data_IF_716361656561
#
_entry.id   IF_716361656561
#
_cell.length_a   1.000
_cell.length_b   1.000
_cell.length_c   1.000
_cell.angle_alpha   90.00
_cell.angle_beta   90.00
_cell.angle_gamma   90.00
#
_symmetry.space_group_name_H-M   'P 1'
#
loop_
_entity.id
_entity.type
_entity.pdbx_description
1 polymer ?
#
# COMPACT_ATOMS: atom_id res chain seq x y z
N UNK A 1 -9.44 -16.33 -23.88
CA UNK A 1 -9.63 -15.69 -22.19
C UNK A 1 -9.42 -14.30 -22.58
N UNK A 2 -10.33 -13.35 -22.19
CA UNK A 2 -10.90 -11.51 -22.41
C UNK A 2 -9.68 -11.19 -21.11
N UNK A 3 -8.83 -10.26 -21.23
CA UNK A 3 -8.19 -9.54 -20.05
C UNK A 3 -9.21 -8.50 -19.41
N UNK A 4 -9.78 -9.57 -18.51
CA UNK A 4 -11.41 -9.17 -17.80
C UNK A 4 -10.82 -8.02 -16.85
N UNK A 5 -10.88 -6.76 -16.77
CA UNK A 5 -10.52 -5.85 -15.70
C UNK A 5 -11.77 -5.45 -15.27
N UNK A 6 -12.45 -5.27 -14.22
CA UNK A 6 -13.54 -4.31 -13.85
C UNK A 6 -12.81 -3.01 -13.01
N UNK A 7 -12.04 -2.64 -12.36
CA UNK A 7 -11.46 -1.88 -11.56
C UNK A 7 -10.51 -0.50 -13.10
N UNK A 8 -10.54 0.44 -12.92
CA UNK A 8 -9.79 1.27 -13.22
C UNK A 8 -9.06 2.23 -12.44
N UNK A 9 -8.21 2.38 -12.87
CA UNK A 9 -7.29 3.04 -11.67
C UNK A 9 -6.48 4.27 -12.69
N UNK A 10 -6.78 5.27 -12.24
CA UNK A 10 -6.14 6.38 -12.43
C UNK A 10 -5.27 7.61 -11.82
N UNK A 11 -4.86 8.41 -12.30
CA UNK A 11 -3.85 9.81 -11.62
C UNK A 11 -3.51 9.06 -10.37
N UNK A 12 -2.74 8.37 -10.81
CA UNK A 12 -1.35 7.65 -10.03
C UNK A 12 0.06 8.93 -9.96
N UNK A 13 -0.15 9.13 -8.26
CA UNK A 13 0.39 10.40 -8.16
C UNK A 13 1.43 9.73 -6.74
N UNK A 14 2.80 9.94 -6.79
CA UNK A 14 3.35 11.55 -7.44
C UNK A 14 4.11 11.12 -8.30
N UNK A 15 4.18 11.47 -10.02
CA UNK A 15 4.88 11.05 -10.50
C UNK A 15 5.41 12.45 -11.83
N UNK A 16 6.25 11.78 -12.70
CA UNK A 16 7.05 13.39 -12.96
C UNK A 16 7.01 12.60 -14.62
N UNK A 17 6.42 13.88 -15.42
CA UNK A 17 5.72 13.59 -16.95
C UNK A 17 5.27 11.98 -16.96
N UNK A 18 4.29 11.86 -16.18
CA UNK A 18 3.48 10.58 -16.70
C UNK A 18 4.16 9.56 -16.34
N UNK A 19 5.65 9.63 -15.60
CA UNK A 19 6.19 8.44 -15.52
C UNK A 19 7.33 8.04 -16.29
N UNK A 20 7.34 8.97 -17.38
CA UNK A 20 8.52 9.15 -17.96
C UNK A 20 9.91 9.26 -17.20
N UNK A 21 9.92 10.06 -16.12
CA UNK A 21 11.20 10.27 -14.88
C UNK A 21 10.31 9.59 -13.58
N UNK A 22 11.80 9.34 -12.63
CA UNK A 22 11.89 9.42 -11.58
C UNK A 22 11.65 10.48 -10.60
N UNK A 23 10.69 9.99 -9.62
CA UNK A 23 10.62 10.73 -8.50
C UNK A 23 11.90 10.78 -7.09
N UNK A 24 12.69 11.92 -6.75
CA UNK A 24 13.74 12.14 -5.89
C UNK A 24 13.14 12.13 -4.00
N UNK A 25 13.61 10.87 -3.66
CA UNK A 25 13.95 10.55 -2.15
C UNK A 25 14.97 10.39 -1.73
N UNK A 26 15.16 11.04 -0.26
CA UNK A 26 16.48 10.61 0.34
C UNK A 26 15.95 9.45 1.53
N UNK A 27 17.03 8.72 1.85
CA UNK A 27 16.94 7.42 2.58
C UNK A 27 15.92 7.58 3.73
N UNK A 28 15.32 6.69 4.76
CA UNK A 28 14.47 7.29 5.36
C UNK A 28 13.28 7.81 5.27
N UNK A 29 13.03 8.80 3.82
CA UNK A 29 11.57 9.52 3.02
C UNK A 29 10.50 8.65 3.23
N UNK A 30 9.55 8.96 3.21
CA UNK A 30 8.29 8.34 2.84
C UNK A 30 8.05 9.16 1.38
N UNK A 31 7.10 7.68 0.79
CA UNK A 31 6.31 7.94 -0.47
C UNK A 31 5.07 8.35 -0.31
N UNK A 32 4.77 9.03 -0.16
CA UNK A 32 2.88 9.27 -0.35
C UNK A 32 2.12 9.12 -1.35
N UNK A 33 2.00 7.85 -1.98
CA UNK A 33 1.04 7.59 -2.79
C UNK A 33 -0.33 7.99 -3.32
N UNK A 34 -1.01 8.24 -3.86
CA UNK A 34 -2.84 8.97 -3.96
C UNK A 34 -2.68 7.99 -5.62
N UNK A 35 -4.68 7.96 -5.70
CA UNK A 35 -4.41 7.28 -6.70
C UNK A 35 -6.07 7.77 -6.71
N UNK A 36 -6.54 7.37 -7.93
CA UNK A 36 -8.38 7.02 -8.35
C UNK A 36 -8.85 5.92 -8.93
N UNK A 37 -9.14 5.08 -8.02
CA UNK A 37 -9.31 3.91 -8.30
C UNK A 37 -11.30 3.94 -8.22
N UNK A 38 -12.32 3.39 -9.43
CA UNK A 38 -13.26 3.04 -9.85
C UNK A 38 -13.64 1.88 -10.26
N UNK A 39 -14.74 1.56 -10.18
CA UNK A 39 -15.24 0.46 -10.96
C UNK A 39 -16.68 0.40 -11.52
N UNK A 40 -17.34 -0.17 -12.15
CA UNK A 40 -18.82 -0.32 -12.39
C UNK A 40 -19.61 -0.53 -11.45
N UNK A 41 -20.61 0.25 -11.08
CA UNK A 41 -21.76 -0.30 -9.98
C UNK A 41 -21.26 0.30 -8.67
N UNK A 42 -21.90 -0.19 -7.86
CA UNK A 42 -21.90 0.43 -6.23
C UNK A 42 -20.99 -1.16 -5.34
N UNK A 43 -20.52 -1.91 -6.43
CA UNK A 43 -19.62 -2.53 -5.43
C UNK A 43 -18.28 -2.12 -4.53
N UNK A 44 -18.14 -2.25 -3.00
CA UNK A 44 -16.85 -2.48 -2.43
C UNK A 44 -15.54 -2.48 -3.01
N UNK A 45 -14.78 -1.79 -3.57
CA UNK A 45 -13.41 -1.89 -3.96
C UNK A 45 -12.19 -2.02 -2.78
N UNK A 46 -11.30 -2.68 -3.44
CA UNK A 46 -9.88 -2.64 -2.33
C UNK A 46 -8.65 -2.40 -3.50
N UNK A 47 -7.72 -1.54 -2.56
CA UNK A 47 -6.94 -1.52 -3.48
C UNK A 47 -5.46 -1.43 -2.58
N UNK A 48 -4.22 -1.67 -2.92
CA UNK A 48 -2.79 -1.69 -2.39
C UNK A 48 -1.42 -0.83 -2.92
N UNK A 49 -0.66 -0.36 -2.50
CA UNK A 49 0.64 -0.19 -3.16
C UNK A 49 1.24 -1.09 -3.25
N UNK A 50 1.91 -1.44 -4.49
CA UNK A 50 2.87 -2.33 -4.39
C UNK A 50 4.56 -1.94 -4.43
N UNK A 51 5.41 -1.95 -3.76
CA UNK A 51 6.63 -1.50 -4.19
C UNK A 51 7.93 -2.31 -3.68
N UNK A 52 8.67 -1.60 -3.98
CA UNK A 52 10.15 -2.86 -3.96
C UNK A 52 11.31 -2.44 -4.38
N UNK A 53 12.31 -2.71 -3.30
CA UNK A 53 13.68 -1.94 -4.21
C UNK A 53 14.47 -2.74 -5.70
N UNK A 54 15.02 -2.42 -6.06
CA UNK A 54 15.28 -2.47 -7.28
C UNK A 54 16.51 -4.61 -7.15
N UNK A 55 17.35 -4.17 -5.54
CA UNK A 55 17.51 -5.54 -5.33
C UNK A 55 17.16 -6.67 -4.64
N UNK A 56 15.28 -6.01 -4.73
CA UNK A 56 14.74 -6.81 -3.89
C UNK A 56 14.17 -7.97 -5.10
N UNK A 57 13.66 -9.16 -4.27
CA UNK A 57 13.11 -10.02 -5.43
C UNK A 57 11.32 -10.20 -5.36
N UNK A 58 10.95 -9.80 -4.07
CA UNK A 58 9.47 -10.02 -3.47
C UNK A 58 9.49 -8.08 -4.00
N UNK A 59 7.59 -8.13 -3.84
CA UNK A 59 6.77 -7.03 -3.70
C UNK A 59 6.49 -7.28 -2.61
N UNK A 60 6.63 -5.63 -1.79
CA UNK A 60 6.09 -5.16 -0.95
C UNK A 60 4.48 -4.76 -0.74
N UNK A 61 3.60 -4.80 0.07
CA UNK A 61 2.56 -4.01 -0.15
C UNK A 61 1.42 -4.05 1.15
N UNK A 62 1.33 -2.61 1.22
CA UNK A 62 0.65 -1.64 1.26
C UNK A 62 -0.63 -0.77 1.46
N UNK A 63 -1.89 -1.62 2.35
CA UNK A 63 -3.05 -1.52 1.94
C UNK A 63 -3.45 0.23 2.02
N UNK A 64 -4.36 0.78 0.60
CA UNK A 64 -4.33 1.58 0.45
C UNK A 64 -5.94 2.17 1.03
N UNK A 65 -6.15 3.45 1.64
CA UNK A 65 -7.47 3.73 2.34
C UNK A 65 -8.35 5.07 1.28
N UNK A 66 -9.35 4.40 1.17
CA UNK A 66 -10.61 5.40 0.51
C UNK A 66 -10.48 6.68 1.53
N UNK A 67 -10.38 7.70 0.47
CA UNK A 67 -10.54 9.06 1.54
C UNK A 67 -11.82 9.59 1.42
N UNK A 68 -12.08 10.54 0.27
CA UNK A 68 -13.22 10.72 -0.36
C UNK A 68 -13.02 10.59 -2.13
N UNK A 69 -14.52 11.26 -2.91
CA UNK A 69 -14.52 11.00 -4.18
C UNK A 69 -12.95 10.16 -5.07
N UNK A 70 -13.44 8.86 -5.05
CA UNK A 70 -12.75 7.88 -5.71
C UNK A 70 -11.11 8.00 -5.19
N UNK A 71 -10.81 9.19 -4.48
CA UNK A 71 -9.49 9.21 -4.00
C UNK A 71 -8.50 8.28 -2.94
N UNK A 72 -7.66 7.48 -3.36
CA UNK A 72 -7.19 6.50 -2.53
C UNK A 72 -6.07 6.82 -2.13
N UNK A 73 -5.70 6.59 -0.91
CA UNK A 73 -4.09 7.29 -0.23
C UNK A 73 -3.41 5.78 0.23
N UNK A 74 -2.07 5.64 0.26
CA UNK A 74 -1.25 4.87 1.05
C UNK A 74 0.05 5.30 1.08
N UNK A 75 1.05 4.84 1.94
CA UNK A 75 2.64 5.38 1.90
C UNK A 75 3.32 4.21 2.07
N UNK A 76 4.74 4.08 1.88
CA UNK A 76 5.52 3.00 2.49
C UNK A 76 7.14 4.20 2.30
N UNK A 77 7.96 3.29 3.40
CA UNK A 77 9.52 4.17 3.16
C UNK A 77 10.13 3.41 2.71
N UNK A 78 11.22 4.42 2.20
CA UNK A 78 12.32 4.30 1.17
C UNK A 78 13.48 4.15 2.17
N UNK A 79 14.39 2.56 2.77
CA UNK A 79 15.19 2.04 3.10
C UNK A 79 16.41 2.33 2.69
N UNK A 80 16.62 1.77 1.64
CA UNK A 80 18.01 1.81 0.79
C UNK A 80 18.50 2.84 -0.09
N UNK A 81 19.59 2.89 -0.81
CA UNK A 81 19.78 3.97 -1.25
C UNK A 81 19.51 2.76 -2.82
N UNK A 82 19.49 3.82 -3.81
CA UNK A 82 19.12 2.94 -5.52
C UNK A 82 17.70 3.01 -6.09
N UNK A 83 16.72 2.59 -6.80
CA UNK A 83 15.60 2.84 -7.45
C UNK A 83 14.93 1.94 -6.16
N UNK A 84 13.47 2.08 -5.97
CA UNK A 84 12.33 2.14 -5.91
C UNK A 84 11.39 1.74 -7.28
N UNK A 85 10.52 0.78 -7.50
CA UNK A 85 9.68 0.31 -8.25
C UNK A 85 8.56 0.66 -7.19
N UNK A 86 7.35 1.19 -7.57
CA UNK A 86 6.21 1.21 -7.24
C UNK A 86 5.07 1.16 -7.80
N UNK A 87 3.90 0.56 -7.67
CA UNK A 87 2.66 0.32 -8.82
C UNK A 87 1.53 -0.02 -7.86
N UNK A 88 -0.21 0.83 -8.33
CA UNK A 88 -1.44 0.43 -7.60
C UNK A 88 -1.87 -0.67 -7.93
N UNK A 89 -2.38 -1.40 -7.41
CA UNK A 89 -2.96 -2.50 -7.37
C UNK A 89 -4.53 -2.41 -6.88
N UNK A 90 -5.34 -2.72 -7.51
CA UNK A 90 -7.25 -2.62 -6.83
C UNK A 90 -8.44 -3.64 -7.72
N UNK A 91 -9.03 -4.14 -7.23
CA UNK A 91 -10.01 -5.07 -7.41
C UNK A 91 -11.25 -4.98 -6.77
N UNK A 92 -12.14 -5.54 -6.99
CA UNK A 92 -13.34 -5.31 -6.06
C UNK A 92 -13.57 -5.95 -4.65
N UNK A 93 -13.71 -5.83 -3.96
CA UNK A 93 -13.08 -6.82 -2.58
C UNK A 93 -14.95 -7.46 -2.30
N UNK A 94 -14.71 -8.38 -2.97
CA UNK A 94 -15.86 -9.46 -2.97
C UNK A 94 -16.36 -9.98 -1.13
N UNK A 95 -15.43 -10.21 -0.41
CA UNK A 95 -15.63 -10.38 1.24
C UNK A 95 -16.37 -9.30 1.84
N UNK A 96 -15.32 -8.09 2.01
CA UNK A 96 -15.95 -6.45 1.89
C UNK A 96 -17.42 -5.60 1.52
N UNK A 97 -17.87 -6.28 0.42
CA UNK A 97 -19.06 -6.22 -0.42
C UNK A 97 -19.94 -6.70 0.13
N UNK A 98 -19.87 -8.26 0.69
CA UNK A 98 -20.41 -8.79 1.11
C UNK A 98 -21.17 -8.48 2.10
N UNK A 99 -20.49 -7.98 2.95
CA UNK A 99 -20.79 -7.72 4.62
C UNK A 99 -21.18 -6.23 4.62
N UNK A 100 -20.97 -5.53 3.61
CA UNK A 100 -21.38 -4.28 3.43
C UNK A 100 -22.88 -4.15 3.16
N UNK A 101 -23.50 -5.48 1.99
CA UNK A 101 -24.79 -5.77 1.93
C UNK A 101 -25.47 -6.25 3.10
N UNK A 102 -24.86 -7.21 3.90
CA UNK A 102 -25.24 -8.24 4.70
C UNK A 102 -26.11 -7.28 5.82
N UNK A 103 -24.95 -6.18 6.17
CA UNK A 103 -25.36 -5.24 7.07
C UNK A 103 -26.20 -4.37 6.98
N UNK A 104 -26.59 -4.11 5.66
CA UNK A 104 -27.58 -3.50 5.25
C UNK A 104 -29.18 -3.53 5.28
N UNK A 105 -29.34 -5.17 4.84
CA UNK A 105 -30.45 -6.57 4.60
C UNK A 105 -30.62 -6.29 6.42
N UNK A 106 -30.02 -6.85 7.25
CA UNK A 106 -30.26 -6.92 8.60
C UNK A 106 -30.77 -5.79 9.21
N UNK A 107 -30.38 -3.89 8.84
CA UNK A 107 -30.96 -3.52 9.19
C UNK A 107 -31.98 -2.91 8.94
N UNK A 108 -32.38 -3.32 7.74
CA UNK A 108 -33.98 -3.34 7.10
C UNK A 108 -35.11 -4.52 7.63
N UNK A 109 -34.43 -5.36 8.43
CA UNK A 109 -34.93 -6.30 9.17
C UNK A 109 -35.44 -7.59 8.52
N UNK A 110 -34.70 -8.12 7.37
CA UNK A 110 -34.34 -8.98 6.06
C UNK A 110 -34.07 -10.08 6.83
N UNK A 111 -34.26 -11.26 6.64
CA UNK A 111 -33.75 -12.47 7.22
C UNK A 111 -32.44 -13.05 6.13
N UNK A 112 -31.36 -13.48 6.68
CA UNK A 112 -30.26 -13.38 6.00
C UNK A 112 -29.35 -14.81 5.65
N UNK A 113 -30.36 -16.07 6.11
CA UNK A 113 -29.69 -17.31 6.24
C UNK A 113 -28.74 -17.15 4.72
N UNK A 114 -29.20 -17.05 4.05
CA UNK A 114 -28.45 -17.23 2.38
C UNK A 114 -27.33 -16.45 2.48
N UNK A 115 -27.39 -15.05 2.49
CA UNK A 115 -26.50 -14.08 2.64
C UNK A 115 -25.00 -14.75 4.18
N UNK A 116 -25.12 -15.36 4.92
CA UNK A 116 -24.55 -15.98 6.21
C UNK A 116 -23.81 -17.21 5.40
N UNK A 117 -24.60 -17.89 4.63
CA UNK A 117 -23.47 -19.04 4.00
C UNK A 117 -22.93 -18.54 3.31
N UNK A 118 -23.09 -17.66 2.40
CA UNK A 118 -22.45 -16.87 1.35
C UNK A 118 -20.73 -16.57 2.02
N UNK A 119 -20.85 -15.82 3.06
CA UNK A 119 -19.94 -15.33 4.08
C UNK A 119 -18.86 -16.43 4.80
N UNK A 120 -19.60 -17.87 4.73
CA UNK A 120 -18.93 -18.65 5.08
C UNK A 120 -17.61 -19.39 4.28
N UNK A 121 -17.98 -19.30 3.04
CA UNK A 121 -16.81 -19.61 1.36
C UNK A 121 -16.22 -18.39 0.90
N UNK A 122 -16.20 -16.79 2.03
CA UNK A 122 -15.48 -16.09 1.76
C UNK A 122 -14.04 -16.38 3.25
N UNK A 123 -14.71 -17.10 4.12
CA UNK A 123 -13.79 -17.89 4.96
C UNK A 123 -12.81 -18.60 4.78
N UNK A 124 -13.33 -19.71 4.12
CA UNK A 124 -12.49 -20.77 3.92
C UNK A 124 -10.76 -20.71 3.58
N UNK A 125 -10.39 -19.61 2.55
CA UNK A 125 -9.65 -19.69 1.86
C UNK A 125 -8.87 -18.94 2.97
N UNK A 126 -9.06 -18.27 3.99
CA UNK A 126 -8.39 -17.49 4.95
C UNK A 126 -7.59 -18.55 6.01
N UNK A 127 -8.57 -19.17 6.31
CA UNK A 127 -8.35 -20.09 7.10
C UNK A 127 -6.68 -20.63 7.33
N UNK A 128 -6.00 -20.69 6.08
CA UNK A 128 -4.41 -20.82 6.15
C UNK A 128 -3.74 -19.84 6.25
N UNK A 129 -3.93 -18.68 5.98
CA UNK A 129 -3.64 -17.09 5.88
C UNK A 129 -3.11 -16.49 7.33
N UNK A 130 -4.16 -16.86 8.51
CA UNK A 130 -4.24 -15.88 9.61
C UNK A 130 -3.88 -16.48 10.78
N UNK A 131 -3.11 -15.99 12.20
CA UNK A 131 -2.45 -16.46 12.90
C UNK A 131 -3.51 -17.76 13.48
N UNK A 132 -2.65 -18.30 14.57
CA UNK A 132 -4.32 -19.32 15.75
C UNK A 132 -5.48 -18.84 16.12
N UNK A 133 -5.23 -17.82 16.62
CA UNK A 133 -6.38 -16.97 17.27
C UNK A 133 -7.49 -16.62 16.39
N UNK A 134 -6.86 -15.70 15.42
CA UNK A 134 -8.12 -15.57 13.96
C UNK A 134 -8.72 -16.87 13.33
N UNK A 135 -7.65 -18.20 13.50
CA UNK A 135 -8.34 -19.56 13.11
C UNK A 135 -9.10 -19.84 13.43
N UNK A 136 -8.97 -20.13 14.99
CA UNK A 136 -10.30 -20.56 15.68
C UNK A 136 -11.70 -19.67 15.72
N UNK A 137 -11.51 -17.93 15.67
CA UNK A 137 -12.42 -17.39 15.57
C UNK A 137 -12.97 -17.74 14.46
N UNK A 138 -12.82 -17.77 13.20
CA UNK A 138 -12.87 -18.18 11.69
C UNK A 138 -13.56 -19.35 11.61
N UNK A 139 -12.99 -20.26 12.32
CA UNK A 139 -14.16 -21.73 12.25
C UNK A 139 -14.87 -21.78 12.83
N UNK A 140 -14.97 -20.77 14.12
CA UNK A 140 -16.31 -20.90 14.67
C UNK A 140 -17.37 -20.32 13.93
N UNK A 141 -17.04 -18.95 12.95
CA UNK A 141 -17.96 -18.27 12.43
C UNK A 141 -18.75 -19.38 11.17
N UNK A 142 -17.56 -20.20 10.70
CA UNK A 142 -18.38 -20.72 9.59
C UNK A 142 -19.00 -21.81 9.97
N UNK A 143 -19.17 -22.43 11.27
CA UNK A 143 -19.78 -22.96 11.99
C UNK A 143 -21.66 -22.29 12.44
N UNK A 144 -21.59 -21.25 13.32
CA UNK A 144 -22.72 -20.47 13.39
C UNK A 144 -23.40 -19.82 12.30
N UNK A 145 -22.50 -19.62 11.05
CA UNK A 145 -23.28 -19.22 9.68
C UNK A 145 -23.91 -20.28 9.21
N UNK A 146 -23.48 -21.60 9.70
CA UNK A 146 -24.60 -22.48 8.62
C UNK A 146 -25.61 -23.28 9.85
N UNK A 147 -25.62 -22.97 10.74
CA UNK A 147 -26.55 -23.41 11.62
C UNK A 147 -27.49 -22.29 11.66
N UNK A 148 -28.86 -23.15 11.52
CA UNK A 148 -29.99 -22.17 11.59
C UNK A 148 -29.99 -21.85 13.24
N UNK A 149 -29.95 -22.81 14.13
CA UNK A 149 -30.00 -22.62 15.60
C UNK A 149 -28.97 -21.69 16.20
N UNK A 150 -28.51 -20.96 15.70
CA UNK A 150 -27.53 -19.86 15.96
C UNK A 150 -26.98 -18.83 15.20
N UNK A 151 -28.48 -18.67 14.61
CA UNK A 151 -28.83 -17.28 13.51
C UNK A 151 -28.18 -15.86 14.28
N UNK A 152 -28.66 -15.71 15.69
CA UNK A 152 -28.64 -14.30 16.34
C UNK A 152 -27.17 -14.30 16.51
N UNK A 153 -26.68 -15.34 17.12
CA UNK A 153 -24.91 -14.76 16.73
C UNK A 153 -24.21 -14.53 16.17
N UNK A 154 -24.70 -15.55 14.96
CA UNK A 154 -23.93 -15.71 13.55
C UNK A 154 -24.36 -13.83 13.22
N UNK A 155 -25.32 -13.31 12.82
CA UNK A 155 -25.33 -11.70 12.48
C UNK A 155 -24.79 -11.02 13.45
N UNK A 156 -24.81 -10.86 15.03
CA UNK A 156 -23.44 -10.54 15.89
C UNK A 156 -22.87 -10.41 15.77
N UNK A 157 -21.73 -11.46 15.34
CA UNK A 157 -20.48 -11.58 14.75
C UNK A 157 -20.25 -11.03 13.66
N UNK A 158 -21.12 -11.53 12.33
CA UNK A 158 -20.85 -10.70 10.88
C UNK A 158 -20.34 -9.36 10.87
N UNK A 159 -21.34 -9.06 12.01
CA UNK A 159 -21.11 -7.04 12.10
C UNK A 159 -20.14 -6.68 12.32
N UNK A 160 -19.17 -7.29 13.21
CA UNK A 160 -18.18 -6.90 14.27
C UNK A 160 -17.07 -6.40 13.42
N UNK A 161 -16.09 -5.53 14.22
CA UNK A 161 -15.34 -5.11 13.19
C UNK A 161 -14.32 -6.20 13.08
N UNK A 162 -14.16 -6.80 14.30
CA UNK A 162 -13.13 -8.80 13.90
C UNK A 162 -13.18 -9.29 12.72
N UNK A 163 -14.45 -8.92 12.25
CA UNK A 163 -14.27 -10.18 10.88
C UNK A 163 -13.70 -8.59 9.97
N UNK A 164 -14.53 -7.42 9.88
CA UNK A 164 -13.73 -6.94 9.12
C UNK A 164 -11.97 -6.48 8.44
N UNK A 165 -11.39 -6.45 10.06
CA UNK A 165 -10.29 -5.97 9.84
C UNK A 165 -9.44 -7.37 9.44
N UNK A 166 -10.11 -8.77 9.85
CA UNK A 166 -9.65 -10.41 9.45
C UNK A 166 -9.79 -9.93 7.71
N UNK A 167 -10.69 -10.23 7.13
CA UNK A 167 -10.78 -9.61 5.63
C UNK A 167 -10.17 -8.59 5.06
N UNK A 168 -9.93 -7.29 5.54
CA UNK A 168 -9.13 -6.12 5.07
C UNK A 168 -7.92 -6.32 5.08
N UNK A 169 -6.98 -7.42 6.12
CA UNK A 169 -5.91 -7.57 5.91
C UNK A 169 -5.34 -8.78 5.49
N UNK A 170 -6.66 -9.17 4.88
CA UNK A 170 -6.41 -10.83 3.90
C UNK A 170 -7.19 -11.00 2.86
N UNK A 171 -7.05 -9.76 2.19
CA UNK A 171 -7.99 -10.21 1.15
C UNK A 171 -7.49 -10.83 -0.02
N UNK A 172 -9.23 -11.35 -0.77
CA UNK A 172 -8.89 -12.01 -1.70
C UNK A 172 -8.89 -11.14 -3.47
N UNK A 173 -7.78 -10.94 -3.68
CA UNK A 173 -7.85 -10.49 -5.09
C UNK A 173 -8.18 -11.08 -6.69
N UNK A 174 -9.70 -10.92 -6.59
CA UNK A 174 -10.02 -11.47 -7.97
C UNK A 174 -10.43 -10.18 -8.96
N UNK A 175 -9.79 -10.94 -10.35
CA UNK A 175 -9.39 -9.74 -11.14
C UNK A 175 -9.05 -8.60 -10.92
N UNK A 176 -8.01 -8.40 -10.25
CA UNK A 176 -7.23 -7.79 -10.38
C UNK A 176 -6.60 -7.36 -11.37
N UNK A 177 -6.95 -5.48 -11.03
CA UNK A 177 -5.99 -4.65 -12.13
C UNK A 177 -4.68 -3.60 -11.47
N UNK A 178 -3.71 -3.39 -12.40
CA UNK A 178 -2.46 -2.54 -11.87
C UNK A 178 -2.62 -1.75 -12.88
N UNK A 179 -1.82 -0.61 -12.03
CA UNK A 179 -1.37 0.29 -12.80
C UNK A 179 0.07 -0.08 -13.72
N UNK A 180 0.50 1.08 -14.73
CA UNK A 180 1.89 1.64 -14.80
C UNK A 180 2.70 1.76 -13.86
N UNK A 181 4.02 0.60 -13.90
CA UNK A 181 4.98 0.88 -12.69
C UNK A 181 5.94 2.34 -12.81
N UNK A 182 6.25 2.89 -11.65
CA UNK A 182 6.36 4.38 -11.45
C UNK A 182 7.98 3.66 -10.59
N UNK A 183 9.23 4.79 -10.81
CA UNK A 183 10.08 5.07 -10.12
C UNK A 183 10.73 6.04 -9.20
N UNK A 184 10.93 6.07 -8.21
CA UNK A 184 11.96 6.24 -7.32
C UNK A 184 13.31 6.39 -7.07
N UNK A 185 14.03 7.12 -7.40
CA UNK A 185 15.47 7.22 -7.02
C UNK A 185 15.97 7.55 -5.68
N UNK A 186 16.44 6.97 -4.63
CA UNK A 186 16.52 6.92 -3.14
C UNK A 186 18.06 7.31 -3.05
N UNK A 187 18.50 8.86 -2.72
CA UNK A 187 19.67 9.49 -2.63
C UNK A 187 19.82 9.07 -1.22
N UNK A 188 21.23 9.48 -0.99
CA UNK A 188 22.20 9.34 0.82
C UNK A 188 21.60 10.93 1.21
N UNK A 189 21.07 10.81 2.56
CA UNK A 189 20.77 12.40 3.10
C UNK A 189 21.33 13.48 2.58
N UNK A 190 23.07 13.66 2.69
CA UNK A 190 23.21 14.79 2.42
C UNK A 190 22.71 15.68 1.15
N UNK A 191 22.15 14.36 -0.12
CA UNK A 191 21.42 15.11 -1.23
C UNK A 191 20.66 15.97 -1.07
N UNK A 192 19.46 15.80 0.15
CA UNK A 192 18.62 16.88 0.21
C UNK A 192 19.10 18.22 1.70
N UNK A 193 19.65 17.58 2.54
CA UNK A 193 20.57 18.73 3.63
C UNK A 193 22.33 18.61 3.64
N UNK A 194 22.74 19.96 2.97
CA UNK A 194 24.12 19.68 3.17
C UNK A 194 24.39 21.14 3.62
N UNK A 195 25.66 21.75 4.47
CA UNK A 195 26.37 22.74 4.43
C UNK A 195 27.35 22.81 3.46
N UNK A 196 27.28 23.62 2.56
CA UNK A 196 28.64 23.99 1.40
C UNK A 196 28.90 25.27 1.30
N UNK A 197 30.46 24.69 1.73
CA UNK A 197 31.31 26.12 2.01
C UNK A 197 32.29 26.14 0.36
N UNK A 198 31.87 27.26 0.05
CA UNK A 198 32.68 27.54 -1.28
C UNK A 198 34.04 28.65 -1.22
N UNK A 199 35.28 27.93 -1.79
CA UNK A 199 36.63 29.12 -1.61
C UNK A 199 37.45 28.43 -2.57
N UNK A 200 38.26 29.49 -3.02
CA UNK A 200 39.00 29.61 -3.91
C UNK A 200 40.37 29.14 -3.28
N UNK A 201 41.17 28.16 -3.89
CA UNK A 201 42.54 27.79 -3.08
C UNK A 201 43.67 28.38 -3.10
N UNK A 202 43.48 28.96 -4.46
CA UNK A 202 44.28 30.70 -4.85
C UNK A 202 44.48 31.25 -3.87
N UNK A 203 43.62 31.71 -2.74
CA UNK A 203 42.73 32.40 -1.95
C UNK A 203 43.71 32.49 -0.43
N UNK A 204 44.23 31.08 -0.06
CA UNK A 204 44.78 31.00 0.99
C UNK A 204 46.45 30.29 1.18
N UNK A 205 46.94 31.08 0.70
CA UNK A 205 47.51 31.71 0.38
C UNK A 205 49.00 32.18 1.74
N UNK A 206 49.99 30.72 2.61
CA UNK A 206 50.77 31.76 3.28
C UNK A 206 51.74 31.82 2.38
N UNK A 207 52.36 33.60 2.21
CA UNK A 207 53.21 34.40 1.88
C UNK A 207 54.55 33.73 0.65
N UNK A 208 54.36 34.38 -0.69
CA UNK A 208 55.34 34.46 -1.37
C UNK A 208 56.02 33.05 -1.91
N UNK A 209 55.57 32.46 -2.42
CA UNK A 209 55.69 31.41 -4.08
C UNK A 209 54.39 31.20 -4.65
N UNK A 210 55.35 30.99 -6.12
CA UNK A 210 54.39 30.91 -6.96
C UNK A 210 53.13 29.69 -7.34
N UNK A 211 52.86 28.95 -6.16
CA UNK A 211 52.64 28.16 -6.64
C UNK A 211 51.64 27.48 -5.43
N UNK A 212 50.03 27.89 -5.60
CA UNK A 212 49.55 27.17 -4.39
C UNK A 212 49.38 25.88 -4.26
N UNK A 213 50.58 24.80 -3.66
CA UNK A 213 49.86 23.72 -3.83
C UNK A 213 48.78 23.29 -2.79
N UNK A 214 47.50 22.15 -3.57
CA UNK A 214 46.28 21.48 -2.38
C UNK A 214 47.10 20.90 -1.14
N UNK A 215 47.90 20.97 -0.98
CA UNK A 215 48.80 20.61 0.08
C UNK A 215 48.36 21.00 1.19
N UNK A 216 47.65 22.74 1.39
CA UNK A 216 47.63 23.64 1.88
C UNK A 216 45.78 23.61 2.45
N UNK A 217 45.32 23.26 1.57
CA UNK A 217 43.87 22.88 1.68
C UNK A 217 43.74 21.58 2.42
N UNK A 218 44.24 20.26 2.73
CA UNK A 218 44.28 19.27 3.12
C UNK A 218 44.11 19.41 4.66
N UNK A 219 44.87 20.32 5.06
CA UNK A 219 44.87 20.74 6.60
C UNK A 219 43.56 21.52 7.38
N UNK A 220 42.20 21.23 6.46
CA UNK A 220 41.35 21.97 6.94
C UNK A 220 40.08 20.78 6.76
N UNK A 221 40.21 19.59 6.36
CA UNK A 221 39.00 18.94 5.62
C UNK A 221 39.09 17.95 6.58
N UNK A 222 39.80 17.63 7.38
CA UNK A 222 39.49 16.50 8.70
C UNK A 222 38.86 16.55 9.79
N UNK A 223 37.47 17.25 9.91
CA UNK A 223 36.29 16.46 10.63
C UNK A 223 35.02 16.10 10.25
#
# INVERSE_FOLDING_TARGET
MQNQKRVVIDYVSPTVNGGDFYIKRVVNEIVNVDAHIMADGHDVLGATILYKHENDKTWQENRMVLTSNDEWKASFSVQKQGFYNYKVEAWVDYALNWRYGLIRKINDGQHVVSELLEGAEYIEPLLNKVNADDKQYLEHLQRIFKDENSYGEAISEAVKERLYNIFFQNPIKILANTSSTYKVYVDRKKARFSTWYEFFPRSARSTKAFTALLTIAHAYYQE
#
